data_IF_343958959135
#
_entry.id   IF_343958959135
#
_cell.length_a   1.000
_cell.length_b   1.000
_cell.length_c   1.000
_cell.angle_alpha   90.00
_cell.angle_beta   90.00
_cell.angle_gamma   90.00
#
_symmetry.space_group_name_H-M   'P 1'
#
loop_
_entity.id
_entity.type
_entity.pdbx_description
1 polymer ?
#
# COMPACT_ATOMS: atom_id res chain seq x y z
N UNK A 1 6.64 3.39 18.12
CA UNK A 1 6.52 1.93 17.88
C UNK A 1 5.57 1.03 18.14
N UNK A 2 5.47 0.29 16.99
CA UNK A 2 4.70 -0.37 16.67
C UNK A 2 5.29 -1.95 16.79
N UNK A 3 4.87 -2.64 17.67
CA UNK A 3 4.58 -4.25 17.89
C UNK A 3 3.54 -5.02 16.95
N UNK A 4 4.02 -5.66 16.42
CA UNK A 4 2.90 -6.93 15.91
C UNK A 4 3.93 -8.35 15.83
N UNK A 5 2.66 -9.14 16.67
CA UNK A 5 3.19 -10.37 16.33
C UNK A 5 1.93 -11.13 15.13
N UNK A 6 2.71 -12.28 14.12
CA UNK A 6 1.74 -13.26 12.98
C UNK A 6 2.66 -14.33 13.85
N UNK A 7 1.36 -15.50 13.41
CA UNK A 7 1.47 -16.68 13.73
C UNK A 7 1.07 -17.38 12.18
N UNK A 8 1.73 -17.91 11.63
CA UNK A 8 1.72 -18.76 10.69
C UNK A 8 2.51 -20.32 10.45
N UNK A 9 2.03 -21.33 10.08
CA UNK A 9 2.47 -22.87 10.03
C UNK A 9 3.19 -23.22 11.20
N UNK A 10 2.58 -22.65 12.59
CA UNK A 10 3.11 -23.05 13.89
C UNK A 10 4.40 -22.33 13.90
N UNK A 11 5.15 -21.28 13.12
CA UNK A 11 5.80 -20.54 13.58
C UNK A 11 5.34 -18.56 14.06
N UNK A 12 6.11 -18.36 15.29
CA UNK A 12 5.82 -17.10 15.73
C UNK A 12 6.69 -16.26 15.24
N UNK A 13 5.95 -15.11 14.36
CA UNK A 13 7.15 -13.99 14.17
C UNK A 13 6.52 -12.73 14.45
N UNK A 14 8.10 -11.98 15.08
CA UNK A 14 7.50 -10.97 15.94
C UNK A 14 8.36 -9.57 15.53
N UNK A 15 7.60 -8.49 14.75
CA UNK A 15 8.11 -7.49 13.72
C UNK A 15 8.00 -5.98 14.89
N UNK A 16 8.82 -5.19 14.96
CA UNK A 16 8.96 -4.25 15.63
C UNK A 16 9.00 -2.83 14.23
N UNK A 17 8.42 -2.05 14.43
CA UNK A 17 8.24 -1.35 12.94
C UNK A 17 8.07 0.36 13.88
N UNK A 18 9.24 1.35 13.71
CA UNK A 18 9.15 2.44 13.97
C UNK A 18 8.90 3.60 13.22
N UNK A 19 8.06 4.61 13.01
CA UNK A 19 7.54 5.46 12.61
C UNK A 19 8.38 6.86 13.15
N UNK A 20 8.26 8.03 11.96
CA UNK A 20 9.06 9.27 12.41
C UNK A 20 7.97 10.32 11.58
N UNK A 21 7.42 11.06 12.53
CA UNK A 21 6.40 11.87 12.06
C UNK A 21 6.27 13.48 12.65
N UNK A 22 6.23 14.24 12.18
CA UNK A 22 5.84 15.89 12.45
C UNK A 22 4.46 16.05 13.18
N UNK A 23 3.89 15.02 13.52
CA UNK A 23 2.19 14.83 13.88
C UNK A 23 2.52 15.26 15.63
N UNK A 24 1.91 16.31 16.27
CA UNK A 24 1.58 16.07 18.05
C UNK A 24 1.43 14.78 18.16
N UNK A 25 2.17 14.32 19.51
CA UNK A 25 2.54 12.95 20.08
C UNK A 25 1.37 12.63 20.66
N UNK A 26 0.39 12.22 19.77
CA UNK A 26 -1.36 11.83 20.04
C UNK A 26 -1.36 10.29 19.47
N UNK A 27 -1.21 9.35 20.67
CA UNK A 27 -1.16 8.05 19.98
C UNK A 27 -2.61 7.39 19.24
N UNK A 28 -3.52 7.98 19.30
CA UNK A 28 -4.54 7.48 18.85
C UNK A 28 -4.63 7.96 17.21
N UNK A 29 -4.36 9.17 17.03
CA UNK A 29 -3.92 9.95 15.89
C UNK A 29 -2.93 9.34 15.05
N UNK A 30 -1.84 8.82 15.22
CA UNK A 30 -0.87 8.30 15.20
C UNK A 30 -1.05 7.44 14.30
N UNK A 31 -2.06 5.98 15.86
CA UNK A 31 -1.77 4.75 15.32
C UNK A 31 -3.46 4.70 13.90
N UNK A 32 -4.33 5.99 13.82
CA UNK A 32 -5.11 6.12 13.17
C UNK A 32 -4.56 6.19 11.48
N UNK A 33 -3.44 6.99 11.48
CA UNK A 33 -2.37 7.35 10.40
C UNK A 33 -2.03 6.13 9.54
N UNK A 34 -1.38 5.32 10.88
CA UNK A 34 -0.60 4.44 10.43
C UNK A 34 -1.33 3.14 9.61
N UNK A 35 -2.75 3.03 10.16
CA UNK A 35 -3.40 1.98 9.37
C UNK A 35 -4.35 2.45 8.07
N UNK A 36 -4.38 3.88 8.37
CA UNK A 36 -5.10 4.32 7.00
C UNK A 36 -3.77 4.43 6.00
N UNK A 37 -2.14 4.64 6.33
CA UNK A 37 -1.27 3.80 5.28
C UNK A 37 -1.16 2.53 4.91
N UNK A 38 -1.26 1.61 5.82
CA UNK A 38 -1.65 0.14 4.98
C UNK A 38 -2.73 0.00 4.18
N UNK A 39 -3.23 0.65 4.51
CA UNK A 39 -4.87 0.94 3.30
C UNK A 39 -4.46 1.28 1.49
N UNK A 40 -3.69 1.97 1.93
CA UNK A 40 -2.79 2.05 0.26
C UNK A 40 -1.95 1.49 0.09
N UNK A 41 -1.49 0.28 0.62
CA UNK A 41 -0.66 -0.64 0.47
C UNK A 41 -1.61 -2.06 -0.20
N UNK A 42 -2.51 -2.37 0.62
CA UNK A 42 -3.62 -3.31 0.55
C UNK A 42 -4.73 -2.60 -0.94
N UNK A 43 -5.08 -1.93 -0.80
CA UNK A 43 -5.81 -1.14 -1.96
C UNK A 43 -5.51 -0.79 -2.88
N UNK A 44 -3.98 -0.20 -3.38
CA UNK A 44 -4.10 0.42 -4.34
C UNK A 44 -2.76 -0.61 -4.77
N UNK A 45 -1.47 -0.87 -4.04
CA UNK A 45 -0.42 -1.50 -4.37
C UNK A 45 -0.80 -2.89 -5.12
N UNK A 46 -1.17 -3.59 -3.80
CA UNK A 46 -1.58 -5.02 -4.50
C UNK A 46 -2.16 -5.07 -5.56
N UNK A 47 -3.54 -4.27 -6.15
CA UNK A 47 -4.31 -4.56 -7.00
C UNK A 47 -3.22 -3.86 -8.28
N UNK A 48 -2.47 -2.87 -8.24
CA UNK A 48 -1.45 -2.40 -9.14
C UNK A 48 -0.50 -3.74 -9.47
N UNK A 49 0.00 -4.41 -8.65
CA UNK A 49 1.02 -5.79 -8.52
C UNK A 49 0.60 -6.99 -8.99
N UNK A 50 -0.60 -7.22 -8.39
CA UNK A 50 -1.36 -8.53 -8.83
C UNK A 50 -2.10 -8.39 -10.27
N UNK A 51 -3.13 -7.41 -10.36
CA UNK A 51 -4.59 -7.40 -11.27
C UNK A 51 -3.38 -6.47 -12.89
N UNK A 52 -2.90 -5.71 -12.20
CA UNK A 52 -2.48 -5.17 -13.63
C UNK A 52 -0.99 -5.84 -13.84
N UNK A 53 -0.30 -6.73 -12.54
CA UNK A 53 1.04 -7.14 -13.32
C UNK A 53 2.18 -6.63 -13.56
N UNK A 54 2.20 -5.23 -12.49
CA UNK A 54 3.10 -4.21 -12.38
C UNK A 54 4.98 -4.20 -12.42
N UNK A 55 4.96 -5.57 -10.96
CA UNK A 55 6.16 -6.02 -11.16
C UNK A 55 6.92 -6.78 -12.39
N UNK A 56 5.64 -7.19 -13.07
CA UNK A 56 6.14 -7.78 -14.30
C UNK A 56 6.82 -7.08 -16.13
N UNK A 57 6.05 -5.83 -15.66
CA UNK A 57 5.68 -4.96 -16.56
C UNK A 57 7.20 -4.12 -17.20
N UNK A 58 7.73 -4.85 -18.79
CA UNK A 58 9.09 -4.11 -19.28
C UNK A 58 8.97 -3.05 -19.94
N UNK A 59 7.60 -2.28 -19.67
CA UNK A 59 7.73 -0.71 -20.11
C UNK A 59 8.74 0.00 -19.24
N UNK A 60 9.40 0.42 -20.02
CA UNK A 60 10.75 1.14 -19.89
C UNK A 60 11.53 2.45 -20.18
N UNK A 61 10.59 2.81 -21.74
CA UNK A 61 10.89 3.61 -22.59
C UNK A 61 10.69 4.80 -22.64
N UNK A 62 11.53 6.33 -22.19
CA UNK A 62 11.41 7.67 -22.20
C UNK A 62 10.17 7.55 -20.85
N UNK A 63 8.95 8.21 -21.57
CA UNK A 63 7.56 8.84 -20.41
C UNK A 63 6.67 7.62 -20.43
N UNK A 64 7.27 6.15 -21.10
CA UNK A 64 5.96 5.34 -21.10
C UNK A 64 5.86 4.52 -19.56
N UNK A 65 7.01 4.93 -19.08
CA UNK A 65 6.61 3.49 -17.27
C UNK A 65 5.46 5.14 -16.41
N UNK A 66 5.58 5.98 -16.66
CA UNK A 66 4.86 7.31 -15.78
C UNK A 66 3.76 7.36 -16.28
N UNK A 67 3.53 7.19 -17.78
CA UNK A 67 2.10 7.81 -18.65
C UNK A 67 1.19 6.38 -18.23
N UNK A 68 2.32 5.13 -18.17
CA UNK A 68 1.47 4.21 -17.92
C UNK A 68 1.14 3.74 -16.40
N UNK A 69 1.79 4.14 -15.73
CA UNK A 69 1.35 4.22 -14.04
C UNK A 69 0.25 5.05 -13.58
N UNK A 70 -0.22 6.01 -14.33
CA UNK A 70 -1.15 7.32 -14.21
C UNK A 70 -2.51 6.04 -14.79
N UNK A 71 -2.56 6.02 -16.25
CA UNK A 71 -3.35 5.43 -17.10
C UNK A 71 -4.16 4.10 -16.08
N UNK A 72 -2.98 3.21 -15.26
CA UNK A 72 -3.57 2.08 -13.96
C UNK A 72 -3.86 3.09 -13.13
N UNK A 73 -3.71 3.69 -12.51
CA UNK A 73 -4.09 4.82 -11.51
C UNK A 73 -5.47 5.03 -11.28
N UNK A 74 -5.80 5.52 -12.82
CA UNK A 74 -7.26 6.15 -13.24
C UNK A 74 -8.40 4.98 -13.74
N UNK A 75 -7.60 3.69 -14.21
CA UNK A 75 -8.18 2.64 -14.45
C UNK A 75 -8.85 2.30 -13.04
N UNK A 76 -8.02 1.64 -12.12
CA UNK A 76 -7.95 1.41 -10.89
C UNK A 76 -8.92 2.02 -9.61
N UNK A 77 -8.84 3.92 -10.16
CA UNK A 77 -10.03 4.53 -9.52
C UNK A 77 -11.32 4.39 -10.19
N UNK A 78 -11.76 4.07 -11.36
CA UNK A 78 -13.15 4.08 -11.78
C UNK A 78 -13.60 2.75 -11.65
N UNK A 79 -12.98 1.64 -11.92
CA UNK A 79 -13.07 0.54 -10.96
C UNK A 79 -13.59 0.41 -9.78
N UNK A 80 -13.03 0.66 -8.71
CA UNK A 80 -13.56 1.31 -7.42
C UNK A 80 -14.47 2.10 -7.32
N UNK A 81 -14.70 3.49 -8.25
CA UNK A 81 -15.67 4.66 -7.97
C UNK A 81 -17.25 3.32 -8.96
N UNK A 82 -17.39 2.11 -8.96
CA UNK A 82 -18.37 1.65 -9.20
C UNK A 82 -19.04 0.68 -9.07
N UNK A 83 -18.54 0.05 -7.65
CA UNK A 83 -18.71 -0.35 -6.30
C UNK A 83 -20.09 -0.04 -5.61
N UNK A 84 -20.98 -0.27 -5.40
CA UNK A 84 -22.34 -0.06 -4.49
C UNK A 84 -21.57 -0.63 -2.96
#
# INVERSE_FOLDING_TARGET
>A
MVRSRREAGGEIQTQTRFYISSLAPDAAAIAKAIRQHWGVENGLHWVMDVVFRDDECRIGKKNSPANFATVKHMAGNLLACRTP
#
